data_IF_126087727854
#
_entry.id   IF_126087727854
#
_cell.length_a   1.000
_cell.length_b   1.000
_cell.length_c   1.000
_cell.angle_alpha   90.00
_cell.angle_beta   90.00
_cell.angle_gamma   90.00
#
_symmetry.space_group_name_H-M   'P 1'
#
loop_
_entity.id
_entity.type
_entity.pdbx_description
1 polymer ?
#
# COMPACT_ATOMS: atom_id res chain seq x y z
N UNK A 1 -45.07 7.36 4.68
CA UNK A 1 -43.55 7.54 4.83
C UNK A 1 -43.16 7.47 3.36
N UNK A 2 -41.71 8.54 3.13
CA UNK A 2 -41.12 8.73 2.18
C UNK A 2 -40.79 7.58 2.02
N UNK A 3 -40.77 7.22 0.28
CA UNK A 3 -40.23 6.06 -0.32
C UNK A 3 -38.59 5.87 -0.22
N UNK A 4 -37.87 4.95 0.42
CA UNK A 4 -36.28 5.07 0.17
C UNK A 4 -36.18 5.24 -1.55
N UNK A 5 -35.48 6.12 -1.99
CA UNK A 5 -34.73 6.79 -2.95
C UNK A 5 -32.96 5.44 -3.37
N UNK A 6 -32.16 5.69 -2.49
CA UNK A 6 -31.04 5.28 -2.16
C UNK A 6 -31.00 3.57 -3.39
N UNK A 7 -31.90 2.83 -2.61
CA UNK A 7 -31.53 1.78 -3.97
C UNK A 7 -31.86 1.83 -5.38
N UNK A 8 -33.34 2.42 -5.65
CA UNK A 8 -33.07 2.81 -7.17
C UNK A 8 -32.16 3.66 -7.65
N UNK A 9 -31.41 4.55 -7.00
CA UNK A 9 -30.54 5.35 -7.54
C UNK A 9 -29.28 4.34 -7.91
N UNK A 10 -28.95 3.55 -6.84
CA UNK A 10 -27.84 2.56 -6.74
C UNK A 10 -28.25 1.67 -7.94
N UNK A 11 -29.53 0.76 -8.23
CA UNK A 11 -29.62 0.15 -9.45
C UNK A 11 -29.35 0.70 -10.52
N UNK A 12 -29.87 2.02 -10.64
CA UNK A 12 -29.66 3.06 -11.75
C UNK A 12 -28.31 2.90 -12.27
N UNK A 13 -27.39 3.52 -11.42
CA UNK A 13 -25.91 3.57 -11.02
C UNK A 13 -25.25 2.10 -11.76
N UNK A 14 -25.77 1.12 -11.02
CA UNK A 14 -24.70 0.34 -11.39
C UNK A 14 -25.10 -0.04 -12.78
N UNK A 15 -26.20 -0.33 -13.50
CA UNK A 15 -26.86 -0.58 -14.86
C UNK A 15 -25.53 0.39 -15.78
N UNK A 16 -25.59 1.78 -15.93
CA UNK A 16 -25.04 2.41 -16.48
C UNK A 16 -23.71 2.28 -16.26
N UNK A 17 -22.78 2.02 -15.28
CA UNK A 17 -21.96 1.87 -14.92
C UNK A 17 -21.30 0.24 -15.77
N UNK A 18 -21.57 -0.75 -15.59
CA UNK A 18 -21.70 -1.88 -16.03
C UNK A 18 -21.99 -1.97 -17.40
N UNK A 19 -22.96 -1.11 -18.04
CA UNK A 19 -23.02 -0.97 -19.46
C UNK A 19 -21.99 -0.32 -20.33
N UNK A 20 -21.62 0.96 -19.50
CA UNK A 20 -20.00 1.55 -19.67
C UNK A 20 -19.29 0.59 -19.60
N UNK A 21 -18.63 0.15 -18.86
CA UNK A 21 -17.76 -0.93 -18.49
C UNK A 21 -17.55 -1.87 -19.07
N UNK A 22 -18.52 -2.51 -19.58
CA UNK A 22 -18.10 -3.76 -20.38
C UNK A 22 -17.98 -3.65 -22.10
N UNK A 23 -18.26 -2.25 -22.59
CA UNK A 23 -17.85 -1.88 -23.36
C UNK A 23 -16.67 -1.14 -23.88
N UNK A 24 -15.80 -0.41 -22.84
CA UNK A 24 -14.39 -0.04 -22.70
C UNK A 24 -13.36 -0.46 -23.09
N UNK A 25 -12.77 0.00 -24.54
CA UNK A 25 -11.61 -0.55 -25.08
C UNK A 25 -10.33 -0.30 -23.84
N UNK A 26 -10.55 0.27 -23.02
CA UNK A 26 -9.48 0.78 -22.30
C UNK A 26 -9.29 0.16 -20.86
N UNK A 27 -10.33 -0.40 -20.66
CA UNK A 27 -10.70 -1.70 -19.74
C UNK A 27 -9.95 -3.08 -19.99
N UNK A 28 -10.30 -2.83 -21.43
CA UNK A 28 -10.14 -4.43 -22.68
C UNK A 28 -8.63 -4.60 -22.78
N UNK A 29 -8.28 -3.25 -23.11
CA UNK A 29 -6.52 -3.09 -23.12
C UNK A 29 -5.38 -3.40 -21.61
N UNK A 30 -6.27 -2.89 -20.67
CA UNK A 30 -5.64 -2.89 -19.61
C UNK A 30 -5.62 -4.84 -18.84
N UNK A 31 -6.85 -5.31 -19.37
CA UNK A 31 -6.79 -6.67 -19.10
C UNK A 31 -5.52 -7.53 -19.81
N UNK A 32 -6.06 -7.20 -20.99
CA UNK A 32 -4.81 -7.39 -22.55
C UNK A 32 -3.04 -7.45 -21.54
N UNK A 33 -3.11 -6.28 -21.17
CA UNK A 33 -1.89 -5.83 -20.99
C UNK A 33 -1.31 -6.55 -19.80
N UNK A 34 -2.48 -6.85 -19.04
CA UNK A 34 -1.93 -7.90 -17.68
C UNK A 34 -1.73 -9.02 -17.95
N UNK A 35 -2.71 -9.64 -18.73
CA UNK A 35 -2.23 -11.18 -19.49
C UNK A 35 -1.14 -11.47 -20.08
N UNK A 36 -0.79 -10.21 -21.19
CA UNK A 36 0.70 -10.32 -21.70
C UNK A 36 1.86 -10.13 -20.93
N UNK A 37 1.72 -9.67 -19.57
CA UNK A 37 2.28 -8.98 -18.66
C UNK A 37 3.25 -8.39 -19.07
N UNK A 38 2.55 -7.80 -19.46
CA UNK A 38 3.03 -5.61 -19.47
C UNK A 38 2.71 -4.72 -18.94
N UNK A 39 1.73 -5.16 -17.90
CA UNK A 39 0.89 -4.19 -17.34
C UNK A 39 1.75 -3.08 -16.54
N UNK A 40 2.15 -2.37 -16.37
CA UNK A 40 2.68 -1.56 -15.07
C UNK A 40 1.69 -0.27 -14.18
N UNK A 41 1.92 0.43 -13.19
CA UNK A 41 1.44 1.23 -12.86
C UNK A 41 1.08 2.44 -13.51
N UNK A 42 1.39 2.85 -14.71
CA UNK A 42 1.03 3.95 -15.95
C UNK A 42 -0.69 3.03 -16.23
N UNK A 43 -0.37 1.53 -16.72
CA UNK A 43 -1.58 1.20 -17.62
C UNK A 43 -2.89 0.52 -15.95
N UNK A 44 -2.28 1.12 -14.99
CA UNK A 44 -3.68 0.91 -13.82
C UNK A 44 -3.75 2.34 -13.41
N UNK A 45 -3.09 3.49 -13.79
CA UNK A 45 -3.36 5.04 -13.60
C UNK A 45 -4.77 4.92 -14.98
N UNK A 46 -4.63 4.55 -16.28
CA UNK A 46 -4.90 4.62 -17.23
C UNK A 46 -6.79 3.93 -16.70
N UNK A 47 -6.83 3.05 -16.16
CA UNK A 47 -7.47 1.94 -16.25
C UNK A 47 -8.46 2.69 -15.08
N UNK A 48 -7.84 3.29 -13.96
CA UNK A 48 -8.67 3.86 -12.72
C UNK A 48 -8.73 5.49 -13.26
N UNK A 49 -8.56 6.01 -14.30
CA UNK A 49 -9.12 6.93 -14.85
C UNK A 49 -10.32 6.59 -15.77
N UNK A 50 -10.25 5.78 -16.33
CA UNK A 50 -11.49 5.38 -17.25
C UNK A 50 -12.33 4.83 -16.13
N UNK A 51 -12.43 3.61 -15.15
CA UNK A 51 -13.48 3.25 -14.35
C UNK A 51 -13.68 4.75 -13.45
N UNK A 52 -13.32 5.96 -13.25
CA UNK A 52 -13.54 6.65 -12.62
C UNK A 52 -14.42 7.68 -13.34
N UNK A 53 -14.13 7.89 -14.97
CA UNK A 53 -14.93 8.54 -15.50
C UNK A 53 -16.12 7.86 -16.16
N UNK A 54 -16.74 6.37 -15.69
CA UNK A 54 -17.42 5.40 -16.39
C UNK A 54 -18.55 5.76 -15.04
N UNK A 55 -17.77 5.82 -13.63
CA UNK A 55 -18.48 6.00 -12.82
C UNK A 55 -18.97 6.94 -12.03
N UNK A 56 -18.20 8.42 -13.05
CA UNK A 56 -18.73 9.56 -12.68
C UNK A 56 -19.92 10.11 -13.32
N UNK A 57 -19.70 9.04 -15.20
CA UNK A 57 -21.19 9.98 -15.78
C UNK A 57 -22.20 8.83 -15.42
N UNK A 58 -21.56 7.97 -14.61
CA UNK A 58 -22.96 7.07 -14.35
C UNK A 58 -23.98 7.67 -13.13
N UNK A 59 -23.27 8.23 -12.03
CA UNK A 59 -23.33 9.10 -10.95
C UNK A 59 -24.25 9.87 -11.64
N UNK A 60 -23.85 11.12 -12.71
CA UNK A 60 -23.88 12.41 -12.78
C UNK A 60 -25.29 12.10 -13.89
N UNK A 61 -25.98 10.76 -14.61
CA UNK A 61 -26.53 10.27 -15.29
C UNK A 61 -27.79 9.94 -14.19
N UNK A 62 -27.31 9.13 -13.12
CA UNK A 62 -28.50 8.89 -12.39
C UNK A 62 -29.08 9.72 -11.18
N UNK A 63 -28.19 10.39 -10.68
CA UNK A 63 -28.57 11.42 -9.45
C UNK A 63 -29.03 12.99 -10.30
N UNK A 64 -30.38 13.63 -9.61
CA UNK A 64 -30.77 14.71 -10.38
C UNK A 64 -31.47 15.75 -9.01
N UNK A 65 -31.57 16.36 -8.87
CA UNK A 65 -32.76 17.49 -8.35
C UNK A 65 -34.07 17.23 -7.99
N UNK A 66 -34.26 16.49 -9.24
CA UNK A 66 -35.74 15.81 -9.29
C UNK A 66 -36.36 15.22 -8.64
N UNK A 67 -35.23 13.83 -8.44
CA UNK A 67 -35.53 12.64 -7.92
C UNK A 67 -34.76 12.75 -6.48
N UNK A 68 -34.57 14.01 -6.02
CA UNK A 68 -33.53 13.95 -4.67
C UNK A 68 -34.88 14.95 -3.70
N UNK A 69 -35.45 14.82 -2.35
CA UNK A 69 -35.61 15.30 -1.55
C UNK A 69 -35.59 16.73 -1.58
N UNK A 70 -36.29 17.66 -1.81
CA UNK A 70 -36.09 18.64 -1.55
C UNK A 70 -35.47 19.92 -3.05
N UNK A 71 -35.01 18.60 -3.89
CA UNK A 71 -33.36 18.94 -4.51
C UNK A 71 -32.55 19.12 -3.87
N UNK A 72 -32.19 18.15 -2.54
CA UNK A 72 -30.81 18.46 -1.96
C UNK A 72 -30.16 16.92 -1.70
N UNK A 73 -28.97 16.66 -2.04
CA UNK A 73 -28.71 15.55 -1.36
C UNK A 73 -28.11 15.54 0.22
N UNK A 74 -29.32 15.38 0.68
CA UNK A 74 -29.04 15.03 2.35
C UNK A 74 -27.79 14.22 2.39
N UNK A 75 -27.22 14.30 3.57
CA UNK A 75 -25.85 13.68 4.19
C UNK A 75 -26.25 11.53 3.89
N UNK A 76 -27.46 11.53 4.87
CA UNK A 76 -27.69 9.64 4.84
C UNK A 76 -27.62 9.14 3.32
N UNK A 77 -27.83 10.14 2.06
CA UNK A 77 -28.16 9.73 1.26
C UNK A 77 -27.03 9.68 0.53
N UNK A 78 -26.24 10.80 0.55
CA UNK A 78 -25.03 11.01 -0.20
C UNK A 78 -24.18 9.93 0.54
N UNK A 79 -24.39 9.36 2.31
CA UNK A 79 -22.92 8.53 2.52
C UNK A 79 -23.53 7.22 2.29
N UNK A 80 -24.86 6.53 1.68
CA UNK A 80 -24.70 5.50 1.37
C UNK A 80 -24.86 5.38 -0.17
N UNK A 81 -25.10 6.07 -0.88
CA UNK A 81 -24.56 6.40 -2.00
C UNK A 81 -23.14 6.41 -2.34
N UNK A 82 -22.66 7.76 -2.35
CA UNK A 82 -20.76 7.38 -1.96
C UNK A 82 -20.22 6.04 -1.42
N UNK A 83 -20.85 5.68 -0.19
CA UNK A 83 -20.21 4.63 0.51
C UNK A 83 -20.23 2.95 -0.36
N UNK A 84 -21.03 2.99 -1.13
CA UNK A 84 -21.44 1.66 -2.36
C UNK A 84 -20.73 2.13 -3.25
N UNK A 85 -21.01 3.12 -4.00
CA UNK A 85 -20.16 3.11 -5.24
C UNK A 85 -18.71 3.20 -5.13
N UNK A 86 -18.17 4.14 -4.34
CA UNK A 86 -16.58 3.99 -3.57
C UNK A 86 -15.86 3.05 -3.83
N UNK A 87 -16.75 2.27 -2.83
CA UNK A 87 -16.17 0.92 -2.10
C UNK A 87 -16.17 0.21 -3.06
N UNK A 88 -16.89 -0.15 -4.18
CA UNK A 88 -17.09 -0.87 -5.11
C UNK A 88 -15.73 -0.10 -5.87
N UNK A 89 -15.69 0.92 -6.15
CA UNK A 89 -14.80 1.27 -7.06
C UNK A 89 -13.60 0.79 -6.43
N UNK A 90 -13.14 1.20 -5.13
CA UNK A 90 -12.12 0.92 -4.64
C UNK A 90 -11.59 -0.39 -4.82
N UNK A 91 -12.42 -1.60 -4.57
CA UNK A 91 -12.38 -3.24 -4.70
C UNK A 91 -11.28 -3.04 -6.35
N UNK A 92 -12.40 -2.82 -7.37
CA UNK A 92 -11.94 -3.04 -8.47
C UNK A 92 -11.23 -2.46 -8.90
N UNK A 93 -10.41 -0.79 -8.48
CA UNK A 93 -9.14 -0.86 -9.11
C UNK A 93 -8.14 -1.31 -8.00
N UNK A 94 -8.21 -1.96 -6.84
CA UNK A 94 -7.36 -2.06 -5.66
C UNK A 94 -6.67 -3.42 -6.07
N UNK A 95 -7.76 -4.14 -6.58
CA UNK A 95 -7.91 -5.51 -7.23
C UNK A 95 -6.39 -5.85 -8.70
N UNK A 96 -6.83 -4.79 -9.66
CA UNK A 96 -6.17 -4.51 -10.63
C UNK A 96 -4.93 -4.24 -10.20
N UNK A 97 -5.04 -3.32 -9.61
CA UNK A 97 -3.00 -2.30 -9.02
C UNK A 97 -2.70 -3.70 -8.50
N UNK A 98 -3.00 -4.11 -7.34
CA UNK A 98 -2.15 -5.34 -7.12
C UNK A 98 -2.12 -6.71 -7.93
N UNK A 99 -2.72 -7.00 -9.10
CA UNK A 99 -2.76 -7.94 -9.99
C UNK A 99 -1.77 -7.31 -11.30
N UNK A 100 -1.10 -6.24 -10.99
CA UNK A 100 -0.16 -5.94 -11.46
C UNK A 100 0.93 -5.67 -11.23
N UNK A 101 1.20 -5.16 -9.51
CA UNK A 101 2.11 -5.55 -8.63
C UNK A 101 2.65 -6.87 -8.72
N UNK A 102 1.32 -7.80 -8.70
CA UNK A 102 1.92 -9.38 -8.89
C UNK A 102 3.17 -9.79 -10.28
N UNK A 103 2.56 -9.25 -11.16
CA UNK A 103 3.17 -9.16 -12.57
C UNK A 103 4.34 -8.60 -12.26
N UNK A 104 4.75 -7.26 -11.47
CA UNK A 104 5.91 -6.71 -11.62
C UNK A 104 6.92 -7.16 -10.73
N UNK A 105 6.35 -7.95 -9.66
CA UNK A 105 7.08 -8.58 -8.21
C UNK A 105 7.88 -10.16 -9.30
N UNK A 106 6.83 -10.83 -10.02
CA UNK A 106 7.59 -11.77 -10.75
C UNK A 106 8.36 -11.64 -11.45
N UNK A 107 8.44 -10.27 -12.91
CA UNK A 107 9.60 -9.70 -13.50
C UNK A 107 10.62 -9.80 -13.30
N UNK A 108 10.50 -8.73 -11.07
CA UNK A 108 11.75 -8.88 -11.06
C UNK A 108 12.24 -9.46 -9.89
N UNK A 109 11.76 -10.76 -10.56
CA UNK A 109 12.17 -12.47 -8.99
C UNK A 109 11.81 -11.80 -7.83
N UNK A 110 11.13 -11.19 -7.31
CA UNK A 110 10.55 -10.71 -5.99
C UNK A 110 9.06 -11.78 -5.54
N UNK A 111 9.95 -12.49 -4.50
CA UNK A 111 9.08 -13.21 -3.93
C UNK A 111 8.31 -12.67 -2.67
N UNK A 112 7.75 -11.48 -2.98
CA UNK A 112 6.87 -10.44 -1.55
C UNK A 112 5.36 -10.95 -1.83
N UNK A 113 5.05 -10.48 -0.84
CA UNK A 113 3.19 -10.79 -1.26
C UNK A 113 2.96 -9.10 -1.53
N UNK A 114 1.93 -8.78 -2.43
CA UNK A 114 1.28 -7.84 -2.78
C UNK A 114 0.76 -6.66 -1.40
N UNK A 115 1.01 -5.54 -1.07
CA UNK A 115 -0.29 -4.93 -0.30
C UNK A 115 -1.26 -3.98 -0.38
N UNK A 116 -2.28 -4.08 -0.01
CA UNK A 116 -3.54 -3.77 -0.58
C UNK A 116 -3.69 -2.35 0.77
N UNK A 117 -3.81 -0.85 0.27
CA UNK A 117 -3.95 -0.42 1.50
C UNK A 117 -5.32 -0.03 2.20
N UNK A 118 -5.97 0.48 3.11
CA UNK A 118 -6.89 0.66 3.15
C UNK A 118 -7.81 1.30 2.70
N UNK A 119 -9.43 1.31 2.78
CA UNK A 119 -10.13 2.07 1.74
C UNK A 119 -10.02 3.15 2.70
N UNK A 120 -9.95 4.61 1.56
CA UNK A 120 -9.87 5.67 2.38
C UNK A 120 -10.96 6.69 2.69
N UNK A 121 -11.90 6.13 3.86
CA UNK A 121 -12.95 6.37 4.41
C UNK A 121 -13.15 8.04 3.95
N UNK A 122 -11.56 8.54 4.89
CA UNK A 122 -11.96 10.20 5.28
C UNK A 122 -12.07 10.89 4.05
N UNK A 123 -11.69 10.49 2.56
CA UNK A 123 -11.66 11.06 1.64
C UNK A 123 -13.54 10.84 1.20
N UNK A 124 -14.11 9.67 1.28
CA UNK A 124 -15.21 9.67 1.35
C UNK A 124 -16.23 10.26 1.84
N UNK A 125 -15.99 10.63 3.17
CA UNK A 125 -16.35 10.90 4.13
C UNK A 125 -16.49 12.89 3.54
N UNK A 126 -15.19 13.42 3.05
CA UNK A 126 -15.02 14.64 2.68
C UNK A 126 -16.43 14.84 1.82
N UNK A 127 -16.72 14.35 0.60
CA UNK A 127 -17.48 14.12 -0.69
C UNK A 127 -18.11 14.52 0.02
N UNK A 128 -19.41 13.26 0.80
CA UNK A 128 -20.47 13.38 1.30
C UNK A 128 -20.63 14.60 2.42
N UNK A 129 -19.75 15.18 2.70
CA UNK A 129 -19.88 16.65 4.15
C UNK A 129 -19.86 17.54 2.92
N UNK A 130 -19.37 17.63 2.08
CA UNK A 130 -19.60 19.03 1.00
C UNK A 130 -20.61 18.43 0.17
N UNK A 131 -20.80 17.41 -0.51
CA UNK A 131 -22.43 17.26 -0.87
C UNK A 131 -23.61 17.48 -0.15
N UNK A 132 -23.34 17.43 1.23
CA UNK A 132 -24.78 18.14 2.02
C UNK A 132 -24.35 19.66 2.60
N UNK A 133 -23.77 20.10 2.01
CA UNK A 133 -23.32 21.37 2.49
C UNK A 133 -24.02 21.99 2.33
N UNK A 134 -24.66 22.25 0.86
CA UNK A 134 -25.26 23.23 -0.34
C UNK A 134 -27.08 22.95 -0.29
N UNK A 135 -27.61 23.70 -0.21
CA UNK A 135 -29.03 23.49 -0.39
C UNK A 135 -29.95 22.97 -1.61
N UNK A 136 -28.70 23.07 -2.33
CA UNK A 136 -29.39 22.69 -3.81
C UNK A 136 -28.62 22.04 -3.97
N UNK A 137 -28.88 20.86 -4.72
CA UNK A 137 -27.59 19.60 -5.29
C UNK A 137 -27.14 19.82 -6.50
N UNK A 138 -28.26 20.77 -7.42
CA UNK A 138 -27.36 21.33 -8.71
C UNK A 138 -25.83 22.04 -8.24
N UNK A 139 -25.94 22.95 -6.86
CA UNK A 139 -24.35 23.86 -6.98
C UNK A 139 -23.17 22.64 -6.80
N UNK A 140 -23.24 21.56 -6.08
CA UNK A 140 -22.57 20.48 -5.98
C UNK A 140 -22.01 19.69 -6.49
N UNK A 141 -23.32 19.11 -7.64
CA UNK A 141 -23.40 17.99 -8.67
C UNK A 141 -21.72 18.11 -9.61
N UNK A 142 -20.71 19.16 -9.31
CA UNK A 142 -19.98 18.87 -9.88
C UNK A 142 -18.74 18.39 -8.89
N UNK A 143 -19.11 17.59 -7.92
CA UNK A 143 -18.59 17.10 -6.95
C UNK A 143 -18.71 15.07 -7.46
N UNK A 144 -20.14 15.06 -8.31
CA UNK A 144 -19.96 13.66 -8.88
C UNK A 144 -18.90 13.77 -10.15
N UNK A 145 -18.14 14.48 -10.63
CA UNK A 145 -17.74 14.48 -11.76
C UNK A 145 -16.20 14.33 -10.89
N UNK A 146 -14.99 15.13 -11.77
CA UNK A 146 -13.92 15.10 -11.62
C UNK A 146 -13.14 14.87 -10.10
N UNK A 147 -14.13 14.97 -9.10
CA UNK A 147 -13.86 14.54 -7.44
C UNK A 147 -14.03 13.02 -7.38
N UNK A 148 -14.48 12.60 -7.99
CA UNK A 148 -14.67 10.84 -8.49
C UNK A 148 -13.91 10.05 -8.90
N UNK A 149 -12.72 10.72 -10.36
CA UNK A 149 -11.87 10.85 -11.41
C UNK A 149 -10.57 10.46 -10.09
N UNK A 150 -10.75 11.66 -9.72
CA UNK A 150 -8.89 12.03 -9.19
C UNK A 150 -9.43 10.53 -7.70
N UNK A 151 -10.36 10.57 -7.03
CA UNK A 151 -10.50 9.84 -5.67
C UNK A 151 -10.58 8.11 -6.55
N UNK A 152 -10.69 7.51 -7.77
CA UNK A 152 -10.33 6.73 -8.46
C UNK A 152 -8.62 6.23 -8.36
N UNK A 153 -8.24 7.46 -9.16
CA UNK A 153 -6.56 7.50 -9.74
C UNK A 153 -5.81 7.45 -8.13
N UNK A 154 -6.40 8.26 -6.84
CA UNK A 154 -5.69 7.80 -5.99
C UNK A 154 -5.75 6.70 -5.12
N UNK A 155 -6.85 5.79 -5.30
CA UNK A 155 -6.35 4.27 -5.36
C UNK A 155 -5.09 4.04 -5.96
N UNK A 156 -5.03 3.88 -6.74
CA UNK A 156 -3.54 3.26 -7.48
C UNK A 156 -2.61 3.96 -6.81
N UNK A 157 -2.43 5.54 -6.59
CA UNK A 157 -1.61 6.20 -5.57
C UNK A 157 -1.02 5.53 -4.08
N UNK A 158 -2.29 5.16 -3.88
CA UNK A 158 -2.41 4.29 -2.13
C UNK A 158 -1.93 2.83 -2.13
N UNK A 159 -2.13 1.89 -3.64
CA UNK A 159 -1.36 0.69 -3.76
C UNK A 159 -0.27 0.93 -3.87
N UNK A 160 0.45 1.90 -4.60
CA UNK A 160 1.92 2.01 -4.95
C UNK A 160 2.66 2.25 -3.51
N UNK A 161 2.19 3.40 -3.00
CA UNK A 161 2.42 3.34 -1.55
C UNK A 161 2.99 2.39 -0.70
N UNK A 162 1.64 1.91 -0.42
CA UNK A 162 1.73 0.67 0.30
C UNK A 162 2.88 -0.50 0.25
N UNK A 163 2.95 -0.79 -1.08
CA UNK A 163 4.22 -2.10 -1.79
C UNK A 163 5.54 -1.07 -1.62
N UNK A 164 5.76 0.06 -2.31
CA UNK A 164 6.87 0.95 -2.32
C UNK A 164 7.47 0.53 -0.55
N UNK A 165 6.52 1.19 0.60
CA UNK A 165 7.02 1.45 2.00
C UNK A 165 7.20 0.02 2.30
N UNK A 166 6.14 -1.04 2.09
CA UNK A 166 6.78 -2.15 2.42
C UNK A 166 7.95 -3.09 1.62
N UNK A 167 7.94 -2.93 0.59
CA UNK A 167 9.94 -3.49 -0.16
C UNK A 167 10.41 -2.41 0.54
N UNK A 168 10.44 -1.40 0.81
CA UNK A 168 11.70 -0.70 1.66
C UNK A 168 11.89 -1.22 3.04
N UNK A 169 10.99 -1.20 3.41
CA UNK A 169 10.85 -1.97 5.10
C UNK A 169 11.70 -3.43 4.83
N UNK A 170 11.43 -4.07 4.35
CA UNK A 170 12.33 -5.46 3.76
C UNK A 170 13.88 -5.40 3.36
N UNK A 171 14.48 -4.01 3.14
CA UNK A 171 15.53 -3.77 2.25
C UNK A 171 15.91 -4.05 1.19
N UNK A 172 14.45 -3.55 -0.17
CA UNK A 172 15.15 -3.08 -1.40
C UNK A 172 14.62 -1.62 -0.65
N UNK A 173 15.15 -1.12 -2.46
CA UNK A 173 15.52 0.10 -2.41
C UNK A 173 14.57 0.81 -3.88
N UNK A 174 13.41 0.59 -3.94
CA UNK A 174 12.58 0.68 -4.82
C UNK A 174 12.46 2.13 -5.29
N UNK A 175 12.43 2.76 -6.59
CA UNK A 175 12.22 3.89 -7.04
C UNK A 175 10.67 3.78 -7.77
N UNK A 176 10.31 5.64 -7.49
CA UNK A 176 9.13 5.89 -8.04
C UNK A 176 9.26 6.57 -8.73
N UNK A 177 8.55 7.13 -9.87
CA UNK A 177 9.12 7.44 -11.12
C UNK A 177 7.20 8.77 -11.23
N UNK A 178 7.35 9.80 -11.45
CA UNK A 178 6.59 10.44 -11.43
C UNK A 178 6.64 11.51 -13.16
N UNK A 179 6.09 10.93 -14.03
CA UNK A 179 5.64 11.55 -15.00
C UNK A 179 4.55 12.63 -15.25
N UNK A 180 5.01 13.48 -16.11
CA UNK A 180 3.92 14.44 -16.66
C UNK A 180 2.90 13.33 -17.47
N UNK A 181 1.38 13.95 -17.33
CA UNK A 181 0.15 13.58 -17.87
C UNK A 181 -0.58 14.74 -18.72
N UNK A 182 -0.48 15.01 -19.41
CA UNK A 182 -1.17 15.83 -20.68
C UNK A 182 -0.98 17.40 -20.13
N UNK A 183 -1.73 18.18 -19.72
CA UNK A 183 -1.79 19.54 -19.75
C UNK A 183 -0.97 19.81 -17.59
N UNK A 184 0.02 20.01 -18.13
CA UNK A 184 0.69 19.59 -16.11
C UNK A 184 1.34 21.34 -16.43
N UNK A 185 0.40 21.24 -14.73
CA UNK A 185 0.07 22.91 -13.92
C UNK A 185 1.95 23.23 -13.37
N UNK A 186 1.96 24.04 -12.98
CA UNK A 186 3.94 24.17 -12.14
C UNK A 186 4.23 23.35 -11.34
N UNK A 187 3.48 23.29 -10.25
CA UNK A 187 3.21 22.48 -9.13
C UNK A 187 3.50 20.92 -9.14
N UNK A 188 2.81 20.30 -10.93
CA UNK A 188 2.86 18.85 -10.87
C UNK A 188 4.70 18.85 -11.60
N UNK A 189 4.67 19.50 -12.41
CA UNK A 189 6.22 19.73 -12.86
C UNK A 189 7.40 20.01 -11.67
N UNK A 190 7.37 20.57 -10.87
CA UNK A 190 8.18 20.11 -9.82
C UNK A 190 7.82 18.89 -9.09
N UNK A 191 7.27 18.18 -9.16
CA UNK A 191 7.25 16.95 -8.45
C UNK A 191 7.41 15.89 -9.59
N UNK A 192 7.60 16.27 -11.07
CA UNK A 192 8.11 15.22 -12.18
C UNK A 192 9.58 15.03 -11.81
N UNK A 193 10.23 13.51 -11.87
CA UNK A 193 11.23 13.02 -11.69
C UNK A 193 11.31 11.71 -11.06
N UNK A 194 12.54 10.86 -10.97
CA UNK A 194 12.54 9.83 -10.53
C UNK A 194 13.12 9.84 -8.92
N UNK A 195 12.19 9.25 -8.21
CA UNK A 195 12.88 8.84 -6.61
C UNK A 195 12.82 8.22 -6.05
N UNK A 196 14.21 7.89 -5.00
CA UNK A 196 14.86 6.78 -4.44
C UNK A 196 14.38 6.54 -2.69
N UNK A 197 13.50 5.32 -2.98
CA UNK A 197 13.43 5.49 -1.36
C UNK A 197 14.63 5.30 -0.84
N UNK A 198 14.83 6.36 0.85
CA UNK A 198 13.64 6.59 1.51
C UNK A 198 13.60 7.91 1.08
N UNK A 199 14.11 8.73 0.21
CA UNK A 199 14.17 10.14 -0.50
C UNK A 199 12.98 9.99 -1.45
N UNK A 200 11.66 10.11 -0.63
CA UNK A 200 10.62 10.05 -1.74
C UNK A 200 9.97 11.54 -1.31
N UNK A 201 9.56 12.41 -1.70
CA UNK A 201 8.65 13.72 -1.01
C UNK A 201 7.41 13.04 -0.69
N UNK A 202 6.73 13.82 0.32
CA UNK A 202 5.63 13.21 0.60
C UNK A 202 3.95 13.40 -0.48
N UNK A 203 4.37 15.15 -1.23
CA UNK A 203 3.81 15.52 -2.30
C UNK A 203 3.71 14.56 -3.58
N UNK A 204 4.65 13.37 -3.68
CA UNK A 204 4.86 12.93 -4.81
C UNK A 204 3.54 11.94 -5.37
N UNK A 205 2.31 11.42 -3.96
CA UNK A 205 1.61 11.07 -4.53
C UNK A 205 0.34 12.10 -4.63
N UNK A 206 0.51 13.24 -4.33
CA UNK A 206 -0.88 14.03 -4.26
C UNK A 206 -1.10 14.64 -5.77
N UNK A 207 -2.52 15.01 -5.83
CA UNK A 207 -3.08 15.16 -6.93
C UNK A 207 -3.93 16.36 -6.49
N UNK A 208 -4.18 17.24 -7.68
CA UNK A 208 -5.11 18.21 -7.43
C UNK A 208 -5.93 17.92 -8.64
N UNK A 209 -7.02 18.56 -8.43
CA UNK A 209 -7.83 18.80 -9.52
C UNK A 209 -7.61 18.40 -11.14
N UNK A 210 -8.50 17.78 -12.07
CA UNK A 210 -8.08 17.36 -13.28
C UNK A 210 -6.14 16.93 -13.55
N UNK A 211 -5.62 16.30 -12.41
CA UNK A 211 -4.39 15.75 -12.92
C UNK A 211 -4.11 14.43 -13.09
N UNK A 212 -3.53 14.36 -14.71
CA UNK A 212 -3.47 13.22 -14.96
C UNK A 212 -1.86 12.88 -14.97
N UNK A 213 -1.47 13.30 -13.91
CA UNK A 213 0.20 12.73 -14.10
C UNK A 213 -0.06 11.44 -13.89
N UNK A 214 1.28 10.49 -14.14
CA UNK A 214 1.64 8.98 -13.65
C UNK A 214 2.39 8.93 -12.76
N UNK A 215 2.27 8.32 -11.60
CA UNK A 215 3.03 7.92 -10.91
C UNK A 215 3.18 6.09 -11.24
N UNK A 216 4.50 5.53 -11.20
CA UNK A 216 4.97 4.73 -11.71
C UNK A 216 6.21 3.82 -10.10
N UNK A 217 5.70 2.87 -10.52
CA UNK A 217 7.24 2.00 -9.37
C UNK A 217 7.71 1.07 -10.52
N UNK A 218 9.39 1.59 -10.00
CA UNK A 218 10.39 0.45 -10.52
C UNK A 218 11.04 -0.31 -9.56
N UNK A 219 10.71 -1.42 -9.59
CA UNK A 219 11.29 -2.21 -8.76
C UNK A 219 12.84 -2.41 -8.95
N UNK A 220 13.34 -2.19 -10.63
CA UNK A 220 14.56 -2.63 -10.75
C UNK A 220 15.66 -1.88 -9.90
N UNK A 221 15.18 -1.38 -8.91
CA UNK A 221 16.44 -0.85 -8.29
C UNK A 221 18.01 -1.93 -8.17
N UNK A 222 17.76 -2.30 -9.02
CA UNK A 222 19.80 -3.06 -8.91
C UNK A 222 20.09 -3.55 -7.82
N UNK A 223 20.07 -4.54 -7.51
CA UNK A 223 20.66 -5.84 -6.69
C UNK A 223 18.89 -5.79 -5.30
N UNK A 224 18.19 -6.93 -5.98
CA UNK A 224 17.13 -7.85 -5.52
C UNK A 224 18.28 -8.61 -4.22
N UNK A 225 18.29 -7.51 -2.87
CA UNK A 225 19.12 -8.48 -1.80
C UNK A 225 18.22 -10.07 -1.65
N UNK A 226 18.84 -10.97 -2.64
CA UNK A 226 18.46 -12.38 -2.02
C UNK A 226 18.54 -12.49 -0.47
N UNK A 227 17.65 -12.13 0.12
CA UNK A 227 17.72 -11.79 1.74
C UNK A 227 18.60 -13.93 2.51
N UNK A 228 17.46 -14.38 1.48
CA UNK A 228 17.67 -15.99 1.48
C UNK A 228 19.07 -16.93 1.18
N UNK A 229 19.27 -16.44 -0.07
CA UNK A 229 20.46 -16.72 -0.63
C UNK A 229 21.94 -16.18 -0.36
N UNK A 230 22.73 -16.60 -0.18
CA UNK A 230 24.07 -15.78 0.27
C UNK A 230 24.92 -15.61 -0.87
N UNK A 231 24.45 -15.50 -1.98
CA UNK A 231 25.12 -15.56 -3.45
C UNK A 231 24.92 -14.03 -4.15
N UNK A 232 24.62 -12.53 -3.31
CA UNK A 232 24.88 -11.95 -3.43
C UNK A 232 25.95 -11.32 -3.36
N UNK A 233 26.93 -11.81 -2.99
CA UNK A 233 28.45 -11.26 -3.01
C UNK A 233 29.25 -10.99 -4.01
N UNK A 234 30.04 -9.92 -4.46
CA UNK A 234 30.57 -9.69 -5.40
C UNK A 234 31.95 -10.84 -5.42
N UNK A 235 32.10 -11.40 -6.44
CA UNK A 235 33.45 -12.18 -6.47
C UNK A 235 34.92 -11.96 -5.72
N UNK A 236 35.24 -10.34 -5.62
CA UNK A 236 36.18 -9.54 -4.97
C UNK A 236 35.21 -9.65 -3.12
N UNK A 237 34.26 -9.73 -2.79
CA UNK A 237 34.11 -10.19 -1.41
C UNK A 237 34.07 -11.45 -1.09
N UNK A 238 34.21 -12.54 -1.91
CA UNK A 238 34.04 -13.84 -1.63
C UNK A 238 35.77 -14.25 -1.56
N UNK A 239 36.18 -13.56 -2.50
CA UNK A 239 38.40 -14.06 -1.97
C UNK A 239 38.09 -13.40 -0.48
N UNK A 240 37.76 -11.78 -0.09
CA UNK A 240 38.47 -11.29 0.93
C UNK A 240 37.76 -12.43 2.21
N UNK A 241 36.31 -13.25 2.32
CA UNK A 241 36.15 -13.80 2.91
C UNK A 241 36.92 -15.35 3.27
N UNK A 242 37.72 -15.86 2.15
CA UNK A 242 38.23 -17.08 2.18
C UNK A 242 39.48 -16.59 2.55
N UNK A 243 40.52 -15.71 2.45
CA UNK A 243 41.36 -15.40 3.07
C UNK A 243 40.95 -15.27 4.48
N UNK A 244 39.82 -14.45 4.93
CA UNK A 244 39.74 -14.60 6.36
C UNK A 244 39.13 -16.06 6.92
N UNK A 245 38.87 -16.55 6.63
CA UNK A 245 38.59 -18.09 6.71
C UNK A 245 40.02 -19.05 7.31
N UNK A 246 40.77 -18.58 6.33
CA UNK A 246 42.20 -18.95 6.86
C UNK A 246 43.14 -18.87 7.56
N UNK A 247 42.86 -17.26 8.24
CA UNK A 247 43.42 -16.97 9.43
C UNK A 247 42.79 -17.86 10.78
N UNK A 248 43.78 -18.62 11.01
CA UNK A 248 43.87 -18.97 12.24
C UNK A 248 43.65 -18.53 13.79
N UNK A 249 42.22 -19.03 14.34
CA UNK A 249 41.44 -18.48 15.42
C UNK A 249 42.22 -18.31 16.29
N UNK A 250 43.02 -19.14 16.52
CA UNK A 250 44.50 -19.45 17.47
C UNK A 250 44.94 -18.32 17.92
N UNK A 251 45.83 -17.58 16.82
CA UNK A 251 46.16 -16.33 17.17
C UNK A 251 45.49 -15.59 17.24
N UNK A 252 44.08 -14.97 17.22
CA UNK A 252 43.24 -13.92 17.40
C UNK A 252 42.86 -14.21 18.93
N UNK A 253 43.04 -15.16 19.42
CA UNK A 253 42.40 -15.19 20.70
C UNK A 253 43.88 -15.39 21.64
N UNK A 254 44.88 -15.72 21.21
CA UNK A 254 46.57 -15.54 21.66
C UNK A 254 46.39 -14.10 21.65
N UNK A 255 46.26 -12.77 20.90
CA UNK A 255 46.53 -11.35 20.56
C UNK A 255 45.91 -10.71 22.06
N UNK A 256 44.33 -11.44 22.07
CA UNK A 256 43.47 -10.85 22.36
C UNK A 256 43.33 -11.16 24.41
N UNK A 257 44.48 -12.08 24.14
CA UNK A 257 44.74 -12.70 25.66
C UNK A 257 45.94 -11.80 26.45
N UNK A 258 46.89 -11.74 25.49
CA UNK A 258 48.27 -10.59 25.50
C UNK A 258 47.95 -9.34 25.85
N UNK A 259 46.75 -8.88 25.36
CA UNK A 259 46.21 -7.52 25.38
C UNK A 259 45.81 -7.15 26.30
N UNK A 260 44.91 -8.29 27.06
CA UNK A 260 44.19 -8.42 28.45
C UNK A 260 45.09 -8.44 29.22
N UNK A 261 46.13 -9.19 29.41
CA UNK A 261 47.52 -9.26 30.39
C UNK A 261 48.29 -7.72 30.00
N UNK A 262 48.28 -6.91 28.87
CA UNK A 262 48.62 -5.51 29.11
C UNK A 262 48.28 -4.72 29.61
N UNK A 263 46.76 -4.93 29.71
CA UNK A 263 45.97 -4.12 30.39
C UNK A 263 45.64 -4.04 31.78
N UNK A 264 45.90 -5.38 32.65
CA UNK A 264 45.77 -5.69 34.04
C UNK A 264 44.25 -6.15 34.30
N UNK A 265 44.04 -6.77 33.44
CA UNK A 265 42.55 -7.08 33.43
C UNK A 265 42.85 -8.49 33.68
N UNK A 266 42.79 -9.80 34.65
CA UNK A 266 42.99 -10.55 35.15
C UNK A 266 41.56 -10.76 34.42
N UNK A 267 41.48 -11.75 33.63
CA UNK A 267 40.18 -12.50 32.88
C UNK A 267 40.53 -13.92 33.96
N UNK A 268 39.92 -13.89 34.70
CA UNK A 268 39.15 -15.34 35.43
C UNK A 268 38.46 -16.17 34.40
N UNK A 269 39.01 -17.09 33.50
CA UNK A 269 38.35 -17.79 32.83
C UNK A 269 37.00 -18.39 33.13
N UNK A 270 36.11 -17.03 33.32
CA UNK A 270 34.96 -17.77 33.48
C UNK A 270 34.90 -18.72 32.55
N UNK A 271 35.06 -20.58 32.79
CA UNK A 271 35.20 -21.58 32.66
C UNK A 271 33.22 -21.34 31.96
N UNK A 272 33.04 -21.21 31.27
CA UNK A 272 31.39 -21.46 30.63
C UNK A 272 31.52 -23.22 30.77
N UNK A 273 31.03 -23.52 31.90
CA UNK A 273 30.53 -24.96 31.59
C UNK A 273 29.31 -25.21 30.71
N UNK A 274 30.18 -25.65 30.09
CA UNK A 274 28.61 -26.07 28.92
C UNK A 274 27.29 -26.69 29.68
N UNK A 275 26.28 -25.97 30.10
CA UNK A 275 25.26 -26.62 30.73
C UNK A 275 25.08 -28.28 30.06
N UNK A 276 24.76 -29.30 31.35
CA UNK A 276 24.26 -30.68 30.30
C UNK A 276 23.25 -29.90 29.41
N UNK A 277 23.18 -30.82 28.87
CA UNK A 277 22.38 -30.70 27.31
C UNK A 277 20.81 -30.63 28.00
N UNK A 278 20.85 -31.51 28.65
CA UNK A 278 19.32 -31.45 29.64
C UNK A 278 19.08 -29.97 30.11
N UNK A 279 19.72 -29.36 30.68
CA UNK A 279 19.70 -28.16 31.53
C UNK A 279 19.52 -26.88 30.59
N UNK A 280 19.80 -27.10 29.15
CA UNK A 280 19.59 -26.17 27.74
C UNK A 280 18.07 -26.30 27.48
N UNK A 281 18.00 -27.60 27.54
CA UNK A 281 16.66 -28.11 27.09
C UNK A 281 15.62 -27.23 28.05
N UNK A 282 15.54 -27.51 29.00
CA UNK A 282 15.15 -26.90 30.53
C UNK A 282 14.89 -25.35 29.97
N UNK A 283 16.08 -24.36 30.00
CA UNK A 283 16.08 -23.22 29.38
C UNK A 283 15.01 -23.04 28.50
N UNK A 284 15.48 -23.27 27.56
CA UNK A 284 14.75 -22.98 26.46
C UNK A 284 13.31 -23.30 26.43
N UNK A 285 12.80 -24.66 27.24
CA UNK A 285 11.09 -24.70 27.55
C UNK A 285 10.43 -23.66 28.47
N UNK A 286 11.26 -23.07 29.65
CA UNK A 286 11.16 -21.95 30.38
C UNK A 286 11.10 -20.80 29.36
N UNK A 287 12.04 -20.32 28.78
CA UNK A 287 11.96 -19.35 27.74
C UNK A 287 10.37 -19.07 26.86
N UNK A 288 10.51 -19.90 26.11
CA UNK A 288 9.14 -20.68 25.61
C UNK A 288 7.70 -20.49 26.02
N UNK A 289 7.70 -20.89 27.37
CA UNK A 289 6.33 -21.18 28.28
C UNK A 289 5.86 -19.61 28.34
N UNK A 290 7.18 -18.87 28.88
CA UNK A 290 7.35 -17.16 29.28
C UNK A 290 6.75 -16.47 27.93
N UNK A 291 7.24 -16.69 27.01
CA UNK A 291 6.54 -16.43 25.90
C UNK A 291 5.39 -16.22 25.69
N UNK A 292 5.12 -17.23 25.58
CA UNK A 292 3.86 -18.20 25.73
C UNK A 292 2.76 -17.58 26.53
N UNK A 293 2.81 -17.32 27.78
CA UNK A 293 2.36 -16.33 29.00
C UNK A 293 2.26 -14.93 28.82
N UNK A 294 3.25 -14.57 28.03
CA UNK A 294 3.38 -13.15 27.72
C UNK A 294 2.58 -12.81 26.41
N UNK A 295 1.87 -13.54 25.58
CA UNK A 295 1.54 -13.94 24.44
C UNK A 295 -0.79 -13.57 24.95
N UNK A 296 -0.65 -14.71 26.28
CA UNK A 296 -1.88 -14.98 26.66
C UNK A 296 -2.31 -13.90 27.20
N UNK A 297 -1.50 -12.81 28.39
CA UNK A 297 -1.45 -11.71 28.85
C UNK A 297 -1.98 -10.94 27.80
N UNK A 298 -1.33 -10.44 26.87
CA UNK A 298 -1.78 -9.52 25.86
C UNK A 298 -2.87 -9.73 25.14
N UNK A 299 -3.23 -10.97 25.42
CA UNK A 299 -4.86 -11.39 24.82
C UNK A 299 -5.68 -11.16 25.49
N UNK A 300 -5.67 -11.65 27.13
CA UNK A 300 -6.75 -10.98 27.88
C UNK A 300 -6.79 -9.42 28.60
N UNK A 301 -5.32 -8.45 28.57
CA UNK A 301 -5.53 -6.83 28.35
C UNK A 301 -6.63 -6.43 27.00
N UNK A 302 -6.20 -7.47 25.95
CA UNK A 302 -6.97 -6.65 24.59
C UNK A 302 -8.48 -6.71 25.18
N UNK A 303 -8.75 -8.18 25.83
CA UNK A 303 -10.55 -8.51 25.91
C UNK A 303 -11.13 -7.89 26.77
N UNK A 304 -9.71 -7.12 27.89
CA UNK A 304 -10.44 -6.55 29.25
C UNK A 304 -10.74 -5.05 28.77
N UNK A 305 -9.86 -4.56 27.92
CA UNK A 305 -10.29 -3.23 27.17
C UNK A 305 -11.39 -2.95 26.19
N UNK A 306 -11.43 -4.02 25.43
CA UNK A 306 -12.64 -3.73 24.71
C UNK A 306 -14.10 -4.27 25.54
N UNK A 307 -13.94 -5.63 26.21
CA UNK A 307 -15.11 -5.13 27.48
C UNK A 307 -15.54 -3.69 28.00
N UNK A 308 -14.41 -3.04 28.50
CA UNK A 308 -14.86 -1.93 29.29
C UNK A 308 -15.14 -0.71 28.44
N UNK A 309 -14.73 -0.89 27.12
CA UNK A 309 -14.99 0.33 26.23
C UNK A 309 -16.70 0.44 25.73
N UNK A 310 -17.16 -0.80 25.42
CA UNK A 310 -18.60 -0.69 25.39
C UNK A 310 -19.45 -1.03 26.76
N UNK A 311 -18.91 -0.53 27.91
CA UNK A 311 -19.90 -0.59 29.09
C UNK A 311 -20.09 1.52 29.32
N UNK A 312 -19.58 2.29 28.81
CA UNK A 312 -19.75 3.74 28.81
C UNK A 312 -19.81 4.50 27.43
#
# INVERSE_FOLDING_TARGET
MDKDIVPELLKAIQREFEQSYGVSDVVKKSFEALKEKKATYATANEFAIEVGEILSKALIGSVSSSKLPDGKMYYNIAKRLLGETLGSNYELISGYAGDVQKVLNEQAKINLKVQYPPLNQNKIDGLVNRLDSEPLFDDVKWLLDEPIVNFSQSIVDDCIRANVEFHANVGLLPQIVREEGGKCCEWCRELVGVYRYPKVPQDVYRRHQRCRCKVDYDPKTGKVRDIWSKLWRKKEQSSKIEERKKIDHSVKISRSRKRALELGIESNPVRRQLLPKSEEKLLRKSVVVMLQRGHVLRRLLHTLVTKLVIKY
#
